data_IF_513730601666
#
_entry.id   IF_513730601666
#
_cell.length_a   1.000
_cell.length_b   1.000
_cell.length_c   1.000
_cell.angle_alpha   90.00
_cell.angle_beta   90.00
_cell.angle_gamma   90.00
#
_symmetry.space_group_name_H-M   'P 1'
#
loop_
_entity.id
_entity.type
_entity.pdbx_description
1 polymer ?
#
# COMPACT_ATOMS: atom_id res chain seq x y z
N UNK A 1 -1.99 -33.48 -44.08
CA UNK A 1 -3.16 -33.24 -42.75
C UNK A 1 -3.05 -31.45 -42.64
N UNK A 2 -4.41 -31.24 -42.67
CA UNK A 2 -4.57 -30.30 -42.69
C UNK A 2 -4.49 -29.65 -41.36
N UNK A 3 -3.47 -28.45 -41.20
CA UNK A 3 -3.65 -27.50 -39.83
C UNK A 3 -4.57 -27.24 -39.58
N UNK A 4 -5.23 -27.76 -38.71
CA UNK A 4 -6.21 -27.20 -37.50
C UNK A 4 -6.21 -25.94 -37.34
N UNK A 5 -7.12 -24.97 -37.39
CA UNK A 5 -6.88 -22.86 -36.96
C UNK A 5 -7.39 -23.63 -35.60
N UNK A 6 -6.61 -22.42 -34.69
CA UNK A 6 -7.67 -22.29 -33.71
C UNK A 6 -9.23 -21.69 -33.57
N UNK A 7 -9.69 -22.48 -32.89
CA UNK A 7 -11.35 -21.58 -32.67
C UNK A 7 -11.61 -20.30 -32.63
N UNK A 8 -12.72 -19.84 -33.71
CA UNK A 8 -12.73 -18.26 -33.74
C UNK A 8 -13.08 -17.96 -32.37
N UNK A 9 -13.84 -18.37 -31.44
CA UNK A 9 -14.31 -18.28 -30.42
C UNK A 9 -13.22 -17.79 -29.40
N UNK A 10 -11.85 -18.65 -29.64
CA UNK A 10 -10.41 -18.91 -28.41
C UNK A 10 -9.77 -17.40 -28.64
N UNK A 11 -9.67 -17.23 -30.48
CA UNK A 11 -8.87 -15.91 -30.87
C UNK A 11 -9.67 -14.76 -30.54
N UNK A 12 -11.48 -14.48 -30.36
CA UNK A 12 -11.59 -13.57 -29.63
C UNK A 12 -11.98 -13.18 -28.45
N UNK A 13 -12.22 -14.42 -27.53
CA UNK A 13 -11.26 -14.31 -26.44
C UNK A 13 -9.99 -13.73 -25.74
N UNK A 14 -8.78 -14.37 -26.46
CA UNK A 14 -7.81 -14.07 -26.63
C UNK A 14 -7.47 -12.52 -26.57
N UNK A 15 -7.79 -11.87 -27.45
CA UNK A 15 -8.03 -10.52 -28.17
C UNK A 15 -8.65 -9.91 -27.17
N UNK A 16 -9.88 -10.32 -26.18
CA UNK A 16 -10.60 -9.15 -25.33
C UNK A 16 -9.96 -9.40 -23.98
N UNK A 17 -8.85 -10.89 -23.42
CA UNK A 17 -8.19 -10.69 -22.50
C UNK A 17 -7.00 -10.03 -22.37
N UNK A 18 -6.08 -9.58 -23.88
CA UNK A 18 -5.40 -9.16 -24.17
C UNK A 18 -5.40 -7.18 -24.25
N UNK A 19 -6.54 -7.28 -24.92
CA UNK A 19 -6.79 -5.61 -24.34
C UNK A 19 -7.32 -5.50 -22.87
N UNK A 20 -7.66 -6.07 -22.32
CA UNK A 20 -7.95 -5.84 -21.16
C UNK A 20 -6.82 -6.10 -20.45
N UNK A 21 -5.86 -6.84 -20.53
CA UNK A 21 -4.73 -6.57 -19.63
C UNK A 21 -3.63 -5.90 -19.88
N UNK A 22 -3.98 -4.68 -21.16
CA UNK A 22 -2.97 -3.64 -21.77
C UNK A 22 -3.92 -2.51 -20.68
N UNK A 23 -5.19 -2.64 -20.46
CA UNK A 23 -5.60 -1.40 -19.91
C UNK A 23 -5.49 -1.60 -17.63
N UNK A 24 -5.11 -3.11 -17.56
CA UNK A 24 -4.65 -3.11 -16.43
C UNK A 24 -3.35 -2.89 -16.30
N UNK A 25 -2.43 -2.82 -16.90
CA UNK A 25 -1.23 -2.62 -17.16
C UNK A 25 -1.01 -0.61 -17.23
N UNK A 26 -2.26 -0.24 -17.67
CA UNK A 26 -2.17 1.08 -18.14
C UNK A 26 -2.63 1.75 -16.78
N UNK A 27 -3.56 0.95 -15.63
CA UNK A 27 -4.27 0.85 -14.60
C UNK A 27 -3.65 1.39 -13.86
N UNK A 28 -1.91 0.03 -13.94
CA UNK A 28 -1.23 0.01 -12.06
C UNK A 28 -0.35 1.25 -12.47
N UNK A 29 -0.31 2.14 -14.07
CA UNK A 29 0.80 3.10 -13.75
C UNK A 29 -0.09 4.55 -13.46
N UNK A 30 -1.70 4.53 -13.15
CA UNK A 30 -1.89 5.78 -12.72
C UNK A 30 -3.04 6.18 -14.08
N UNK A 31 -2.63 5.64 -15.27
CA UNK A 31 -2.89 6.67 -16.41
C UNK A 31 -4.49 5.71 -17.03
N UNK A 32 -5.37 5.77 -16.34
CA UNK A 32 -6.76 5.27 -16.76
C UNK A 32 -7.45 5.89 -17.35
N UNK A 33 -7.85 5.93 -18.72
CA UNK A 33 -9.08 7.17 -19.13
C UNK A 33 -9.89 7.64 -18.25
N UNK A 34 -10.78 8.92 -18.58
CA UNK A 34 -11.46 9.04 -17.56
C UNK A 34 -13.12 7.97 -17.78
N UNK A 35 -13.36 7.68 -19.36
CA UNK A 35 -14.66 7.11 -19.68
C UNK A 35 -14.48 5.95 -19.02
N UNK A 36 -13.25 4.79 -18.60
CA UNK A 36 -13.24 3.62 -18.40
C UNK A 36 -13.87 2.84 -16.44
N UNK A 37 -14.67 2.89 -16.27
CA UNK A 37 -15.22 2.26 -14.68
C UNK A 37 -13.91 1.57 -14.22
N UNK A 38 -13.01 1.94 -13.59
CA UNK A 38 -12.34 1.14 -12.53
C UNK A 38 -13.08 -0.23 -11.83
N UNK A 39 -13.81 0.05 -11.51
CA UNK A 39 -15.04 -1.00 -10.67
C UNK A 39 -15.05 -2.18 -11.49
N UNK A 40 -14.90 -2.09 -12.72
CA UNK A 40 -15.31 -3.30 -13.55
C UNK A 40 -14.02 -4.36 -13.63
N UNK A 41 -12.60 -3.27 -13.74
CA UNK A 41 -11.57 -4.05 -13.81
C UNK A 41 -10.96 -4.93 -13.18
N UNK A 42 -11.12 -4.87 -11.97
CA UNK A 42 -10.76 -5.78 -10.69
C UNK A 42 -11.49 -6.44 -10.53
N UNK A 43 -13.12 -6.58 -10.60
CA UNK A 43 -13.76 -7.71 -10.54
C UNK A 43 -13.94 -8.81 -11.69
N UNK A 44 -13.17 -8.27 -13.23
CA UNK A 44 -13.16 -9.18 -13.69
C UNK A 44 -11.23 -9.82 -13.98
N UNK A 45 -10.31 -9.49 -13.17
CA UNK A 45 -9.13 -10.35 -13.32
C UNK A 45 -9.24 -11.28 -12.67
N UNK A 46 -10.08 -12.12 -11.88
CA UNK A 46 -10.20 -13.46 -11.89
C UNK A 46 -11.19 -14.15 -12.97
N UNK A 47 -12.01 -13.42 -13.71
CA UNK A 47 -12.94 -13.62 -15.43
C UNK A 47 -11.75 -13.67 -16.07
N UNK A 48 -11.10 -12.94 -16.26
CA UNK A 48 -9.76 -12.95 -17.25
C UNK A 48 -9.15 -14.05 -16.64
N UNK A 49 -8.61 -13.83 -16.13
CA UNK A 49 -7.73 -15.33 -15.06
C UNK A 49 -7.92 -16.59 -16.21
N UNK A 50 -9.51 -16.92 -15.32
CA UNK A 50 -10.51 -18.63 -16.00
C UNK A 50 -10.54 -18.47 -17.55
N UNK A 51 -10.84 -17.03 -18.40
CA UNK A 51 -11.10 -17.09 -19.80
C UNK A 51 -9.40 -17.28 -20.33
N UNK A 52 -8.46 -17.14 -20.03
CA UNK A 52 -6.89 -17.52 -20.36
C UNK A 52 -6.98 -18.83 -19.95
N UNK A 53 -7.25 -19.86 -19.53
CA UNK A 53 -7.14 -21.25 -19.31
C UNK A 53 -7.76 -21.59 -20.31
N UNK A 54 -9.01 -21.09 -20.61
CA UNK A 54 -9.70 -21.75 -22.27
C UNK A 54 -9.52 -21.63 -23.48
N UNK A 55 -8.77 -20.29 -23.57
CA UNK A 55 -7.94 -19.88 -24.43
C UNK A 55 -6.63 -20.57 -25.31
N UNK A 56 -5.72 -20.81 -24.02
CA UNK A 56 -4.28 -21.73 -23.72
C UNK A 56 -4.67 -23.02 -24.21
N UNK A 57 -5.80 -23.57 -23.79
CA UNK A 57 -6.25 -25.06 -23.67
C UNK A 57 -6.63 -25.28 -25.34
N UNK A 58 -7.37 -23.92 -25.98
CA UNK A 58 -7.41 -24.56 -27.49
C UNK A 58 -6.51 -24.53 -27.94
N UNK A 59 -5.83 -22.96 -27.85
CA UNK A 59 -4.46 -22.91 -28.98
C UNK A 59 -3.16 -23.82 -28.58
N UNK A 60 -3.02 -24.58 -27.53
CA UNK A 60 -2.34 -25.97 -27.08
C UNK A 60 -2.89 -26.90 -27.89
N UNK A 61 -4.19 -27.22 -27.39
CA UNK A 61 -4.56 -27.97 -29.06
C UNK A 61 -4.61 -28.13 -29.91
N UNK A 62 -4.40 -26.87 -30.75
CA UNK A 62 -4.38 -26.78 -31.85
C UNK A 62 -2.64 -26.86 -32.09
N UNK A 63 -1.84 -26.57 -31.61
CA UNK A 63 -0.07 -26.31 -31.47
C UNK A 63 0.54 -27.52 -31.27
N UNK A 64 0.02 -28.28 -30.40
CA UNK A 64 0.21 -30.04 -29.85
C UNK A 64 -0.36 -30.85 -30.32
N UNK A 65 -1.63 -31.07 -31.36
CA UNK A 65 -2.13 -31.97 -32.24
C UNK A 65 -0.77 -33.09 -32.97
N UNK A 66 0.58 -32.55 -32.83
CA UNK A 66 1.33 -33.07 -33.52
C UNK A 66 2.00 -34.10 -32.18
N UNK A 67 1.98 -34.06 -31.00
CA UNK A 67 2.09 -35.00 -30.08
C UNK A 67 1.66 -35.51 -29.23
N UNK A 68 2.33 -36.79 -29.74
CA UNK A 68 1.92 -38.34 -29.96
C UNK A 68 1.65 -38.64 -28.29
N UNK A 69 2.11 -38.09 -27.32
CA UNK A 69 1.19 -38.34 -25.74
C UNK A 69 0.08 -37.64 -25.31
N UNK A 70 -0.58 -38.00 -25.24
CA UNK A 70 -1.61 -37.20 -24.87
C UNK A 70 -1.49 -37.05 -23.18
N UNK A 71 -0.33 -37.60 -22.81
CA UNK A 71 0.18 -37.50 -21.40
C UNK A 71 0.70 -36.23 -21.07
N UNK A 72 1.51 -35.99 -22.09
CA UNK A 72 2.35 -34.84 -21.79
C UNK A 72 1.41 -33.39 -22.18
N UNK A 73 0.47 -33.79 -23.36
CA UNK A 73 -0.17 -32.69 -23.68
C UNK A 73 -1.12 -32.61 -22.01
N UNK A 74 -1.47 -33.11 -21.48
CA UNK A 74 -2.22 -32.85 -20.23
C UNK A 74 -1.47 -32.40 -18.81
N UNK A 75 -0.11 -33.03 -19.17
CA UNK A 75 0.51 -32.35 -17.92
C UNK A 75 0.60 -30.96 -18.37
N UNK A 76 0.94 -30.73 -19.56
CA UNK A 76 1.38 -28.82 -19.64
C UNK A 76 -0.07 -28.26 -19.42
N UNK A 77 -0.90 -28.71 -19.68
CA UNK A 77 -2.31 -28.12 -19.71
C UNK A 77 -2.56 -27.66 -18.17
N UNK A 78 -2.31 -28.78 -16.96
CA UNK A 78 -2.50 -28.70 -15.71
C UNK A 78 -1.71 -28.04 -14.93
N UNK A 79 -0.17 -27.93 -15.81
CA UNK A 79 0.88 -26.51 -15.28
C UNK A 79 0.43 -25.46 -15.76
N UNK A 80 -0.17 -24.97 -16.60
CA UNK A 80 -0.88 -24.32 -17.32
C UNK A 80 -1.89 -23.30 -16.51
N UNK A 81 -3.10 -23.87 -15.78
CA UNK A 81 -4.08 -23.89 -15.10
C UNK A 81 -3.77 -23.41 -14.04
N UNK A 82 -2.71 -24.21 -13.32
CA UNK A 82 -2.05 -24.25 -11.86
C UNK A 82 -1.35 -22.81 -11.62
N UNK A 83 -0.79 -22.26 -13.37
CA UNK A 83 -0.09 -21.43 -12.50
C UNK A 83 -0.77 -19.94 -12.76
N UNK A 84 -2.03 -19.80 -13.49
CA UNK A 84 -3.07 -18.99 -13.58
C UNK A 84 -4.08 -18.63 -12.27
N UNK A 85 -4.42 -20.34 -12.17
CA UNK A 85 -4.71 -20.18 -10.92
C UNK A 85 -4.26 -19.52 -9.46
N UNK A 86 -3.08 -19.89 -9.69
CA UNK A 86 -2.44 -19.62 -8.63
C UNK A 86 -1.54 -18.39 -8.73
N UNK A 87 -1.69 -17.43 -9.78
CA UNK A 87 -1.53 -15.60 -10.09
C UNK A 87 -2.62 -15.34 -9.50
N UNK A 88 -4.06 -15.99 -10.29
CA UNK A 88 -5.02 -15.00 -9.31
C UNK A 88 -5.00 -14.87 -8.48
N UNK A 89 -5.14 -15.78 -7.56
CA UNK A 89 -5.02 -16.17 -5.95
C UNK A 89 -4.16 -15.48 -5.44
N UNK A 90 -3.02 -15.15 -5.66
CA UNK A 90 -1.65 -14.69 -5.28
C UNK A 90 -2.10 -13.50 -5.65
N UNK A 91 -2.34 -12.69 -6.70
CA UNK A 91 -3.14 -11.63 -6.74
C UNK A 91 -4.38 -10.72 -5.84
N UNK A 92 -5.34 -11.51 -6.31
CA UNK A 92 -6.28 -11.54 -5.26
C UNK A 92 -5.80 -11.54 -3.84
N UNK A 93 -5.37 -12.34 -3.43
CA UNK A 93 -4.73 -12.34 -1.53
C UNK A 93 -3.45 -10.86 -1.32
N UNK A 94 -2.83 -10.25 -2.43
CA UNK A 94 -1.24 -9.65 -2.07
C UNK A 94 -1.66 -8.71 -3.23
N UNK A 95 -2.29 -8.02 -3.69
CA UNK A 95 -2.37 -6.93 -4.70
C UNK A 95 -3.69 -5.96 -4.06
N UNK A 96 -3.15 -5.11 -4.24
CA UNK A 96 -4.30 -3.78 -3.70
C UNK A 96 -5.40 -3.97 -3.70
N UNK A 97 -6.39 -3.55 -2.54
CA UNK A 97 -7.87 -3.15 -3.36
C UNK A 97 -8.23 -2.56 -4.47
N UNK A 98 -8.47 -2.07 -5.46
CA UNK A 98 -8.83 -1.61 -6.78
C UNK A 98 -9.29 0.31 -6.52
N UNK A 99 -9.04 1.30 -6.91
CA UNK A 99 -9.02 2.28 -6.66
C UNK A 99 -11.18 2.33 -7.05
N UNK A 100 -12.21 3.12 -6.41
CA UNK A 100 -13.37 2.82 -6.45
C UNK A 100 -13.76 4.48 -7.17
N UNK A 101 -12.73 5.17 -7.50
CA UNK A 101 -13.28 6.39 -8.24
C UNK A 101 -11.99 7.01 -8.91
N UNK A 102 -12.26 7.71 -10.29
CA UNK A 102 -11.14 8.34 -10.68
C UNK A 102 -11.02 9.92 -10.02
N UNK A 103 -11.38 10.23 -9.18
CA UNK A 103 -11.17 11.46 -8.46
C UNK A 103 -10.94 10.91 -7.38
N UNK A 104 -9.10 11.26 -7.18
CA UNK A 104 -9.07 10.80 -5.89
C UNK A 104 -8.53 12.69 -5.04
N UNK A 105 -8.98 12.86 -4.03
CA UNK A 105 -9.53 14.07 -3.51
C UNK A 105 -7.60 14.73 -3.38
N UNK A 106 -7.00 13.34 -2.87
CA UNK A 106 -5.49 13.59 -2.16
C UNK A 106 -4.85 14.42 -3.44
N UNK A 107 -5.11 13.34 -4.70
CA UNK A 107 -4.22 13.56 -6.42
C UNK A 107 -4.47 15.26 -6.57
N UNK A 108 -6.14 15.67 -6.37
CA UNK A 108 -6.57 16.68 -6.93
C UNK A 108 -5.41 17.53 -6.05
N UNK A 109 -6.09 17.66 -5.31
CA UNK A 109 -5.23 18.48 -3.89
C UNK A 109 -3.72 18.81 -4.44
N UNK A 110 -3.31 17.79 -4.58
CA UNK A 110 -1.66 17.78 -4.72
C UNK A 110 -0.87 18.35 -5.83
N UNK A 111 -2.41 18.51 -7.16
CA UNK A 111 -1.40 18.13 -8.46
C UNK A 111 -0.82 19.37 -8.94
N UNK A 112 -0.49 20.54 -7.89
CA UNK A 112 -0.28 21.93 -8.64
C UNK A 112 0.88 22.52 -7.30
N UNK A 113 0.98 20.99 -5.85
CA UNK A 113 1.34 21.61 -4.79
C UNK A 113 2.69 20.66 -4.55
N UNK A 114 3.84 20.19 -5.56
CA UNK A 114 4.44 19.23 -5.39
C UNK A 114 5.77 19.26 -4.53
N UNK A 115 6.13 20.42 -4.09
CA UNK A 115 6.71 20.67 -2.70
C UNK A 115 6.08 20.49 -0.98
N UNK A 116 4.71 20.06 -1.49
CA UNK A 116 4.17 19.57 -0.33
C UNK A 116 3.91 18.35 0.14
N UNK A 117 4.37 17.54 -1.26
CA UNK A 117 4.05 16.25 -1.29
C UNK A 117 5.26 15.32 -0.60
N UNK A 118 6.32 15.94 -0.54
CA UNK A 118 7.54 14.81 0.46
C UNK A 118 7.20 15.17 1.76
N UNK A 119 6.44 15.78 2.44
CA UNK A 119 5.77 15.67 3.66
C UNK A 119 5.24 14.22 4.69
N UNK A 120 4.70 14.68 5.58
CA UNK A 120 4.21 13.18 6.85
C UNK A 120 3.22 12.31 5.86
N UNK A 121 2.55 11.50 6.60
CA UNK A 121 1.42 10.64 6.75
C UNK A 121 0.05 11.50 5.96
N UNK A 122 -1.01 11.14 5.06
CA UNK A 122 -2.22 11.65 4.99
C UNK A 122 -3.25 10.68 5.15
N UNK A 123 -4.07 10.98 5.81
CA UNK A 123 -5.29 10.34 6.00
C UNK A 123 -6.21 10.66 5.29
N UNK A 124 -7.28 9.24 4.52
CA UNK A 124 -7.93 9.50 3.41
C UNK A 124 -8.88 8.34 3.78
N UNK A 125 -10.04 8.50 4.54
CA UNK A 125 -11.12 7.14 4.19
C UNK A 125 -10.91 6.03 3.19
N UNK A 126 -11.28 6.63 1.96
CA UNK A 126 -11.49 5.93 0.70
C UNK A 126 -9.99 5.83 -0.12
N UNK A 127 -8.68 5.53 0.35
CA UNK A 127 -7.59 5.38 -0.47
C UNK A 127 -7.66 3.61 -0.91
N UNK A 128 -7.95 4.06 -1.98
CA UNK A 128 -7.45 2.70 -2.45
C UNK A 128 -5.65 2.06 -2.08
N UNK A 129 -5.43 0.75 -1.95
CA UNK A 129 -4.18 0.29 -2.16
C UNK A 129 -3.28 0.31 -3.79
N UNK A 130 -4.31 1.03 -4.80
CA UNK A 130 -3.61 0.59 -6.03
C UNK A 130 -2.83 2.02 -6.26
N UNK A 131 -2.95 3.25 -5.41
CA UNK A 131 -1.73 4.50 -5.81
C UNK A 131 -0.90 3.70 -4.74
N UNK A 132 -0.67 3.01 -4.15
CA UNK A 132 0.71 2.60 -3.69
C UNK A 132 1.93 2.31 -4.62
N UNK A 133 1.07 2.20 -6.52
CA UNK A 133 2.16 2.03 -7.58
C UNK A 133 2.74 3.27 -8.29
N UNK A 134 1.37 4.24 -7.57
CA UNK A 134 1.82 5.33 -8.35
C UNK A 134 3.24 6.28 -7.88
N UNK A 135 3.99 7.04 -8.95
CA UNK A 135 5.33 8.16 -8.85
C UNK A 135 5.38 9.54 -8.21
N UNK A 136 4.38 9.29 -6.97
CA UNK A 136 3.18 10.19 -6.43
C UNK A 136 3.84 10.76 -5.36
N UNK A 137 4.77 9.79 -4.64
CA UNK A 137 5.69 10.13 -3.36
C UNK A 137 4.66 10.65 -2.09
N UNK A 138 3.59 10.40 -2.07
CA UNK A 138 2.16 10.12 -1.27
C UNK A 138 2.42 9.15 0.01
N UNK A 139 2.53 9.33 0.94
CA UNK A 139 2.20 8.27 2.53
C UNK A 139 1.01 8.70 2.52
N UNK A 140 0.42 7.37 2.77
CA UNK A 140 -0.78 7.67 4.31
C UNK A 140 -0.46 6.57 5.14
N UNK A 141 -1.87 6.82 5.83
CA UNK A 141 -1.64 6.16 7.38
C UNK A 141 -1.83 5.04 7.51
N UNK A 142 -2.74 4.80 6.02
CA UNK A 142 -3.86 3.37 5.60
C UNK A 142 -2.82 2.49 4.24
N UNK A 143 -1.78 3.35 4.09
CA UNK A 143 -1.05 2.76 2.41
C UNK A 143 0.17 1.73 2.54
N UNK A 144 0.67 1.61 3.79
CA UNK A 144 1.55 0.85 4.02
C UNK A 144 1.28 -0.43 4.81
N UNK A 145 1.71 -1.62 4.16
CA UNK A 145 1.86 -2.58 4.66
C UNK A 145 0.55 -3.43 5.18
N UNK A 146 -0.54 -2.93 5.14
CA UNK A 146 -1.62 -3.83 4.96
C UNK A 146 -1.79 -5.15 4.83
N UNK A 147 -1.59 -5.71 3.68
CA UNK A 147 -1.19 -6.95 2.85
C UNK A 147 -0.03 -7.33 3.48
N UNK A 148 1.02 -6.49 4.37
CA UNK A 148 2.02 -7.76 4.56
C UNK A 148 1.63 -8.22 6.40
N UNK A 149 0.81 -7.18 6.77
CA UNK A 149 0.26 -7.79 8.21
C UNK A 149 -0.58 -6.87 8.30
N UNK A 150 -1.67 -7.50 9.08
CA UNK A 150 -2.99 -5.84 9.82
C UNK A 150 -2.57 -5.75 10.90
N UNK A 151 -1.99 -4.57 10.70
CA UNK A 151 -1.84 -3.90 12.09
C UNK A 151 -2.78 -2.75 12.21
N UNK A 152 -3.07 -3.04 13.86
CA UNK A 152 -4.58 -2.80 14.18
C UNK A 152 -4.50 -0.96 14.17
N UNK A 153 -3.33 -0.21 14.57
CA UNK A 153 -3.69 0.73 14.60
C UNK A 153 -4.41 1.51 13.34
N UNK A 154 -4.10 1.56 11.83
CA UNK A 154 -5.07 2.28 11.15
C UNK A 154 -6.32 1.97 10.76
N UNK A 155 -6.95 0.59 11.50
CA UNK A 155 -8.16 0.50 11.55
C UNK A 155 -8.87 0.92 12.66
N UNK A 156 -8.00 1.28 13.86
CA UNK A 156 -8.52 1.64 14.91
C UNK A 156 -8.97 3.41 14.67
N UNK A 157 -7.66 3.74 13.76
CA UNK A 157 -7.65 5.83 13.64
C UNK A 157 -8.70 5.86 12.36
N UNK A 158 -9.27 4.92 11.52
CA UNK A 158 -10.16 5.02 10.42
C UNK A 158 -11.42 5.27 11.30
N UNK A 159 -12.05 4.31 12.63
CA UNK A 159 -12.84 3.69 13.23
C UNK A 159 -12.98 5.28 14.30
N UNK A 160 -11.86 6.19 14.85
CA UNK A 160 -12.16 6.96 15.54
C UNK A 160 -12.56 8.19 14.03
N UNK A 161 -12.33 8.15 13.23
CA UNK A 161 -12.28 9.17 11.77
C UNK A 161 -13.81 9.01 11.53
N UNK A 162 -14.95 7.92 12.26
CA UNK A 162 -16.05 7.69 11.91
C UNK A 162 -16.85 8.40 12.68
N UNK A 163 -17.51 9.25 12.32
CA UNK A 163 -18.54 9.90 13.01
C UNK A 163 -19.96 9.19 12.89
N UNK A 164 -19.84 8.41 13.71
CA UNK A 164 -21.46 7.53 13.91
C UNK A 164 -22.40 8.38 13.60
N UNK A 165 -23.69 7.97 12.65
CA UNK A 165 -24.43 8.48 11.45
C UNK A 165 -25.60 9.01 12.00
N UNK A 166 -25.69 8.56 13.70
CA UNK A 166 -26.67 8.85 14.57
C UNK A 166 -26.44 10.14 15.18
N UNK A 167 -24.98 10.44 15.77
CA UNK A 167 -24.49 11.82 16.55
C UNK A 167 -24.16 13.10 16.03
N UNK A 168 -24.88 13.73 15.98
CA UNK A 168 -24.53 15.26 15.75
C UNK A 168 -23.00 15.76 16.55
N UNK A 169 -22.61 15.04 16.89
CA UNK A 169 -20.73 15.36 18.04
C UNK A 169 -20.17 14.43 17.59
N UNK A 170 -18.75 15.20 18.21
CA UNK A 170 -17.52 14.35 18.47
C UNK A 170 -17.18 14.97 20.22
N UNK A 171 -16.76 13.95 20.78
CA UNK A 171 -16.50 13.40 22.16
C UNK A 171 -15.15 14.25 21.93
N UNK A 172 -14.82 14.75 23.84
CA UNK A 172 -13.55 15.00 23.79
C UNK A 172 -11.98 14.34 23.66
N UNK A 173 -12.64 13.09 24.17
CA UNK A 173 -11.93 11.85 24.12
C UNK A 173 -11.39 11.60 23.00
N UNK A 174 -12.36 11.59 22.03
CA UNK A 174 -12.56 11.07 20.72
C UNK A 174 -11.48 11.92 19.84
N UNK A 175 -10.83 13.57 20.24
CA UNK A 175 -10.52 14.27 19.36
C UNK A 175 -9.19 13.99 20.26
N UNK A 176 -9.14 14.11 21.29
CA UNK A 176 -7.64 13.62 21.84
C UNK A 176 -6.80 12.24 21.25
N UNK A 177 -7.72 11.21 21.46
CA UNK A 177 -7.15 10.21 20.41
C UNK A 177 -7.01 10.36 19.11
N UNK A 178 -7.47 10.89 18.49
CA UNK A 178 -7.10 11.74 17.18
C UNK A 178 -5.86 12.47 17.40
N UNK A 179 -5.83 12.99 18.08
CA UNK A 179 -4.15 14.04 17.86
C UNK A 179 -3.13 12.93 18.46
N UNK A 180 -3.53 12.36 18.97
CA UNK A 180 -2.17 11.11 19.63
C UNK A 180 -1.66 10.41 18.51
N UNK A 181 -2.78 9.73 17.89
CA UNK A 181 -2.59 8.96 16.72
C UNK A 181 -2.46 9.67 15.37
N UNK A 182 -2.34 10.73 15.70
CA UNK A 182 -2.12 11.83 14.30
C UNK A 182 -0.54 12.16 14.57
N UNK A 183 -0.02 12.41 15.79
CA UNK A 183 1.43 12.60 16.29
C UNK A 183 1.97 11.37 16.27
N UNK A 184 1.29 10.20 16.37
CA UNK A 184 2.19 8.73 16.51
C UNK A 184 2.24 8.51 15.06
N UNK A 185 1.46 8.34 14.34
CA UNK A 185 1.43 8.20 12.74
C UNK A 185 1.84 8.88 11.95
N UNK A 186 2.68 10.22 12.63
CA UNK A 186 3.10 11.28 11.72
C UNK A 186 2.37 11.64 10.55
N UNK A 187 0.96 12.09 10.66
CA UNK A 187 -0.22 12.45 10.18
C UNK A 187 -0.04 14.09 9.63
N UNK A 188 0.46 14.62 8.23
CA UNK A 188 0.46 15.69 7.96
C UNK A 188 -0.55 16.17 7.94
N UNK A 189 -1.47 15.65 6.84
CA UNK A 189 -2.82 16.21 6.19
C UNK A 189 -3.92 15.12 6.23
N UNK A 190 -5.38 16.01 6.99
CA UNK A 190 -6.40 15.04 6.82
C UNK A 190 -7.54 15.23 6.09
N UNK A 191 -7.84 14.12 5.25
CA UNK A 191 -9.30 14.83 4.33
C UNK A 191 -10.50 14.07 5.05
N UNK A 192 -11.13 15.08 5.48
CA UNK A 192 -12.55 14.19 6.02
C UNK A 192 -13.62 14.98 5.31
N UNK A 193 -14.96 14.24 5.08
CA UNK A 193 -15.93 15.39 5.05
C UNK A 193 -16.03 16.49 5.01
N UNK A 194 -16.68 17.61 4.78
CA UNK A 194 -16.85 19.15 5.10
C UNK A 194 -17.78 19.33 6.03
N UNK A 195 -18.43 18.58 5.93
CA UNK A 195 -20.01 18.74 6.90
C UNK A 195 -19.86 17.44 8.40
N UNK A 196 -17.99 16.98 8.08
CA UNK A 196 -18.28 16.59 9.34
C UNK A 196 -17.88 17.07 10.80
N UNK A 197 -18.56 16.72 11.23
CA UNK A 197 -18.24 17.39 13.08
C UNK A 197 -16.62 17.45 13.81
N UNK A 198 -16.05 16.77 12.64
CA UNK A 198 -14.41 16.12 13.12
C UNK A 198 -13.88 17.48 12.55
N UNK A 199 -14.46 18.31 11.71
CA UNK A 199 -13.91 19.86 11.36
C UNK A 199 -13.91 20.33 12.36
N UNK A 200 -14.71 21.04 12.56
CA UNK A 200 -14.81 21.69 14.07
C UNK A 200 -14.01 21.44 15.11
N UNK A 201 -14.34 20.22 15.55
CA UNK A 201 -13.70 19.16 16.45
C UNK A 201 -12.15 19.48 16.86
N UNK A 202 -11.58 19.18 15.47
CA UNK A 202 -9.92 19.89 15.17
C UNK A 202 -9.49 20.39 15.06
N UNK A 203 -9.94 22.15 14.70
CA UNK A 203 -10.04 22.70 14.28
C UNK A 203 -10.33 24.48 15.25
N UNK A 204 -11.06 24.16 16.06
CA UNK A 204 -11.54 25.36 17.06
C UNK A 204 -10.85 25.00 17.96
N UNK A 205 -9.99 26.15 18.46
CA UNK A 205 -9.50 26.43 19.71
C UNK A 205 -10.33 26.02 20.94
N UNK A 206 -10.13 25.09 22.02
CA UNK A 206 -11.14 25.15 22.91
C UNK A 206 -11.00 26.11 23.93
N UNK A 207 -11.91 26.84 24.41
CA UNK A 207 -11.77 27.51 25.55
C UNK A 207 -11.26 26.98 26.94
N UNK A 208 -10.59 27.47 27.74
CA UNK A 208 -9.10 26.30 28.87
C UNK A 208 -8.34 25.47 28.33
N UNK A 209 -8.10 25.79 27.20
CA UNK A 209 -6.67 24.82 27.11
C UNK A 209 -5.74 25.66 26.13
N UNK A 210 -4.71 25.48 27.21
CA UNK A 210 -2.97 26.09 26.65
C UNK A 210 -2.94 25.74 25.04
N UNK A 211 -3.46 24.52 25.11
CA UNK A 211 -2.94 23.67 23.40
C UNK A 211 -3.77 24.50 22.34
N UNK A 212 -3.30 24.64 21.39
CA UNK A 212 -3.58 25.62 20.33
C UNK A 212 -4.49 23.82 19.68
N UNK A 213 -5.50 24.27 18.85
CA UNK A 213 -6.17 23.02 17.54
C UNK A 213 -4.83 22.30 16.87
N UNK A 214 -4.46 21.36 16.54
CA UNK A 214 -3.43 20.63 16.33
C UNK A 214 -3.95 20.88 14.68
N UNK A 215 -4.65 20.99 14.22
CA UNK A 215 -4.82 21.19 12.55
C UNK A 215 -5.75 22.08 12.57
N UNK A 216 -5.19 22.85 11.06
CA UNK A 216 -5.82 23.63 10.49
C UNK A 216 -6.59 23.58 9.61
N UNK A 217 -7.56 24.34 9.10
CA UNK A 217 -8.50 23.92 7.89
C UNK A 217 -7.68 24.84 6.61
N UNK A 218 -7.08 24.37 5.67
CA UNK A 218 -6.17 25.26 4.83
C UNK A 218 -7.17 24.66 3.49
N UNK A 219 -7.97 23.90 2.97
CA UNK A 219 -8.83 24.25 1.88
C UNK A 219 -9.92 23.19 1.80
N UNK A 220 -10.54 23.32 0.77
CA UNK A 220 -11.36 22.11 0.34
C UNK A 220 -11.55 21.65 -0.89
N UNK A 221 -11.66 20.31 -1.04
CA UNK A 221 -11.59 19.38 -2.41
C UNK A 221 -12.66 18.71 -2.81
N UNK A 222 -13.24 18.67 -3.66
CA UNK A 222 -14.86 17.95 -4.60
C UNK A 222 -13.93 17.02 -4.92
N UNK A 223 -14.57 15.59 -4.64
CA UNK A 223 -14.92 14.73 -4.48
C UNK A 223 -16.16 13.93 -5.36
N UNK A 224 -16.04 12.97 -5.88
CA UNK A 224 -17.27 12.21 -6.70
C UNK A 224 -18.39 12.03 -5.51
N UNK A 225 -19.23 12.61 -5.39
CA UNK A 225 -20.32 13.25 -4.63
C UNK A 225 -20.50 13.54 -3.03
N UNK A 226 -19.10 13.84 -2.88
CA UNK A 226 -18.94 14.99 -1.66
C UNK A 226 -17.91 15.91 -1.76
N UNK A 227 -17.77 16.81 -0.69
CA UNK A 227 -16.88 17.77 -0.62
C UNK A 227 -16.11 17.67 0.95
N UNK A 228 -14.52 17.14 0.47
CA UNK A 228 -13.85 17.19 1.20
C UNK A 228 -13.06 18.45 2.12
N UNK A 229 -13.07 18.41 3.75
CA UNK A 229 -11.93 19.72 4.13
C UNK A 229 -10.97 19.25 3.95
N UNK A 230 -9.79 20.07 3.52
CA UNK A 230 -7.94 19.37 3.57
C UNK A 230 -7.81 19.79 5.44
N UNK A 231 -7.27 19.30 6.40
CA UNK A 231 -7.07 19.75 7.42
C UNK A 231 -5.59 19.33 7.83
N UNK A 232 -4.28 20.29 7.83
CA UNK A 232 -3.04 20.68 7.72
C UNK A 232 -2.95 20.19 9.21
N UNK A 233 -1.53 19.67 10.05
CA UNK A 233 -1.21 19.83 11.18
C UNK A 233 -0.33 20.97 11.48
N UNK A 234 -0.38 21.38 12.55
CA UNK A 234 -0.25 23.02 12.82
C UNK A 234 1.36 22.41 13.12
N UNK A 235 1.50 21.69 13.71
CA UNK A 235 2.45 20.98 14.22
C UNK A 235 3.45 20.41 13.37
N UNK A 236 5.47 20.46 13.45
CA UNK A 236 6.00 19.20 12.25
C UNK A 236 5.81 18.13 12.86
N UNK A 237 5.85 17.69 11.64
CA UNK A 237 5.84 15.91 11.48
C UNK A 237 6.77 15.47 11.34
N UNK A 238 7.38 13.98 12.10
CA UNK A 238 8.57 13.42 11.97
C UNK A 238 8.07 12.22 11.93
N UNK A 239 8.74 11.04 11.04
CA UNK A 239 8.35 9.49 11.19
C UNK A 239 9.26 8.83 11.26
N UNK A 240 10.55 9.20 12.41
CA UNK A 240 11.40 8.21 13.12
C UNK A 240 12.13 9.20 14.68
N UNK A 241 12.63 9.17 15.48
CA UNK A 241 12.94 9.29 16.88
C UNK A 241 14.12 8.96 16.97
N UNK A 242 15.05 9.60 17.78
CA UNK A 242 15.84 9.30 18.84
C UNK A 242 15.77 9.35 19.98
N UNK A 243 15.85 7.93 20.92
CA UNK A 243 16.10 8.13 22.27
C UNK A 243 17.05 7.25 22.95
N UNK A 244 17.58 7.70 24.46
CA UNK A 244 18.53 6.87 24.98
C UNK A 244 17.87 5.21 25.14
N UNK A 245 18.43 3.99 24.51
CA UNK A 245 18.22 2.57 24.27
C UNK A 245 18.16 1.81 25.92
N UNK A 246 18.67 2.38 27.03
CA UNK A 246 19.35 2.40 28.00
C UNK A 246 17.70 2.53 29.13
N UNK A 247 16.71 3.41 27.89
CA UNK A 247 15.40 3.74 28.91
C UNK A 247 14.55 3.03 27.58
N UNK A 248 14.24 2.33 26.94
CA UNK A 248 13.58 1.57 26.08
C UNK A 248 11.99 1.33 26.76
N UNK A 249 12.03 0.87 27.80
CA UNK A 249 11.30 0.11 28.26
C UNK A 249 10.42 1.45 29.40
N UNK A 250 10.71 2.13 29.60
CA UNK A 250 10.59 3.83 29.54
C UNK A 250 9.53 4.03 28.53
N UNK A 251 9.96 4.44 27.60
CA UNK A 251 9.05 4.65 26.39
C UNK A 251 8.06 3.52 25.81
N UNK A 252 8.58 2.28 25.35
CA UNK A 252 7.74 1.49 24.56
C UNK A 252 7.62 0.20 25.33
N UNK A 253 6.62 -0.16 25.61
CA UNK A 253 6.60 -2.07 25.99
C UNK A 253 6.88 -2.60 24.19
N UNK A 254 7.58 -3.97 24.60
CA UNK A 254 8.46 -4.98 23.75
C UNK A 254 7.56 -6.11 23.53
N UNK A 255 6.68 -6.60 24.44
CA UNK A 255 5.37 -7.28 24.54
C UNK A 255 4.57 -7.26 23.24
N UNK A 256 4.18 -8.52 22.79
CA UNK A 256 3.02 -8.48 21.47
C UNK A 256 1.49 -8.24 22.25
N UNK A 257 1.36 -7.13 22.16
CA UNK A 257 -0.32 -6.93 22.31
C UNK A 257 -1.22 -7.88 21.65
N UNK A 258 -2.74 -8.26 22.05
CA UNK A 258 -3.22 -8.90 21.64
C UNK A 258 -4.15 -8.48 20.64
N UNK A 259 -4.33 -9.07 19.51
CA UNK A 259 -4.94 -8.94 18.09
C UNK A 259 -6.49 -7.98 18.81
N UNK A 260 -6.71 -6.90 18.55
CA UNK A 260 -8.17 -6.18 18.84
C UNK A 260 -8.93 -7.26 17.68
N UNK A 261 -10.35 -7.07 18.45
CA UNK A 261 -11.41 -8.07 17.93
C UNK A 261 -12.44 -6.99 17.25
N UNK A 262 -13.57 -7.25 16.89
CA UNK A 262 -14.50 -6.34 17.14
C UNK A 262 -15.05 -5.33 18.26
N UNK A 263 -14.98 -5.58 19.05
CA UNK A 263 -15.50 -4.61 20.43
C UNK A 263 -14.17 -3.99 20.85
N UNK A 264 -15.12 -2.34 20.33
CA UNK A 264 -14.21 -1.52 21.15
C UNK A 264 -12.95 -1.27 22.45
N UNK A 265 -13.53 -2.19 23.48
CA UNK A 265 -13.12 -2.32 24.73
C UNK A 265 -11.35 -3.01 24.34
N UNK A 266 -11.16 -4.15 23.08
CA UNK A 266 -10.02 -4.60 22.70
C UNK A 266 -8.90 -3.51 22.14
N UNK A 267 -9.61 -2.33 22.15
CA UNK A 267 -8.52 -1.58 21.40
C UNK A 267 -7.53 -0.67 22.60
N UNK A 268 -8.44 -0.86 23.50
CA UNK A 268 -7.67 -0.12 24.82
C UNK A 268 -6.27 -0.02 25.28
N UNK A 269 -5.70 -1.42 25.36
CA UNK A 269 -4.34 -1.32 25.43
C UNK A 269 -3.40 -0.52 24.13
N UNK A 270 -3.83 -0.63 22.73
CA UNK A 270 -3.23 0.33 22.16
C UNK A 270 -3.46 1.65 22.10
N UNK A 271 -4.90 2.08 22.80
CA UNK A 271 -5.12 3.63 22.87
C UNK A 271 -4.14 3.91 24.20
N UNK A 272 -3.86 3.36 24.83
CA UNK A 272 -3.03 3.35 26.06
C UNK A 272 -1.77 3.57 26.05
N UNK A 273 -0.91 2.32 24.34
CA UNK A 273 0.51 2.80 24.34
C UNK A 273 0.55 3.94 23.04
N UNK A 274 -0.09 4.24 22.69
CA UNK A 274 -0.42 5.31 21.55
C UNK A 274 0.24 6.47 22.19
N UNK A 275 -0.87 6.86 23.47
CA UNK A 275 -1.02 7.68 24.02
C UNK A 275 0.48 8.10 25.42
N UNK A 276 1.13 6.91 25.79
CA UNK A 276 1.98 6.99 26.21
C UNK A 276 3.28 7.70 25.37
N UNK A 277 3.13 6.93 24.11
CA UNK A 277 4.18 7.13 22.67
C UNK A 277 3.97 8.74 22.32
N UNK A 278 2.71 9.28 22.75
CA UNK A 278 2.62 11.17 21.65
C UNK A 278 2.48 11.46 23.70
N UNK A 279 2.82 10.97 24.66
CA UNK A 279 3.47 12.16 25.50
C UNK A 279 5.05 12.00 25.53
N UNK A 280 5.65 10.92 25.11
CA UNK A 280 7.33 11.50 24.88
C UNK A 280 7.62 12.23 24.00
N UNK A 281 6.62 12.50 22.76
CA UNK A 281 6.75 12.96 21.69
C UNK A 281 6.78 14.80 21.81
N UNK A 282 5.65 14.77 22.69
CA UNK A 282 5.36 16.08 23.59
C UNK A 282 6.39 16.91 24.23
N UNK A 283 6.78 16.01 25.42
CA UNK A 283 8.03 16.39 25.89
C UNK A 283 9.03 15.78 25.93
N UNK A 284 9.36 15.96 24.93
CA UNK A 284 10.94 16.11 24.00
C UNK A 284 11.30 14.90 24.42
N UNK A 285 11.09 14.11 25.11
CA UNK A 285 11.74 12.86 25.88
C UNK A 285 12.58 11.95 24.57
N UNK A 286 11.49 12.16 23.56
CA UNK A 286 11.99 11.51 22.28
C UNK A 286 12.22 12.19 21.17
N UNK A 287 13.70 12.41 20.78
CA UNK A 287 13.86 13.82 19.25
C UNK A 287 13.62 13.01 18.38
N UNK A 288 12.88 14.13 17.44
CA UNK A 288 12.70 13.55 16.20
C UNK A 288 14.27 13.68 15.07
N UNK A 289 13.59 12.33 14.02
CA UNK A 289 15.02 12.38 13.47
C UNK A 289 14.74 12.41 11.65
N UNK A 290 15.41 12.39 10.95
CA UNK A 290 15.17 12.89 9.82
C UNK A 290 15.52 11.22 9.05
N UNK A 291 14.24 10.71 8.35
CA UNK A 291 13.64 9.50 7.79
C UNK A 291 13.88 9.54 5.90
N UNK A 292 14.17 9.26 5.68
CA UNK A 292 14.43 9.45 3.97
C UNK A 292 13.41 8.05 3.53
N UNK A 293 12.72 8.11 2.57
CA UNK A 293 12.36 6.76 2.13
C UNK A 293 12.69 6.83 0.14
N UNK A 294 13.33 5.63 0.70
CA UNK A 294 14.26 5.60 -0.96
C UNK A 294 13.42 4.38 -1.36
N UNK A 295 13.06 5.07 -3.13
CA UNK A 295 11.79 3.79 -4.13
C UNK A 295 12.71 2.57 -4.19
N UNK A 296 12.40 1.53 -4.37
CA UNK A 296 10.93 0.99 -3.85
C UNK A 296 10.74 0.54 -2.76
N UNK A 297 11.80 0.19 -1.96
CA UNK A 297 11.97 -0.42 -1.04
C UNK A 297 12.88 -0.18 0.36
N UNK A 298 13.36 0.80 0.08
CA UNK A 298 14.53 1.22 1.23
C UNK A 298 13.83 2.57 2.31
N UNK A 299 14.81 2.56 3.63
CA UNK A 299 14.51 3.58 4.19
C UNK A 299 16.11 4.25 4.75
N UNK A 300 16.40 5.74 4.83
CA UNK A 300 17.91 5.93 5.19
C UNK A 300 17.49 6.92 6.61
N UNK A 301 17.93 6.48 7.71
CA UNK A 301 18.35 7.25 9.04
C UNK A 301 19.12 8.14 9.24
N UNK A 302 19.12 9.40 9.56
CA UNK A 302 20.23 10.26 9.43
C UNK A 302 20.52 9.76 10.80
N UNK A 303 21.72 9.73 11.37
CA UNK A 303 22.30 9.60 12.16
C UNK A 303 22.90 10.67 13.06
N UNK A 304 23.20 11.69 12.15
CA UNK A 304 24.04 13.33 12.72
C UNK A 304 23.63 13.76 13.91
N UNK A 305 22.49 13.25 15.03
CA UNK A 305 22.29 13.54 16.34
C UNK A 305 22.48 12.41 16.98
N UNK A 306 23.04 11.56 17.10
CA UNK A 306 23.61 10.29 17.83
C UNK A 306 24.25 10.81 18.61
N UNK A 307 25.39 11.58 17.83
CA UNK A 307 26.49 11.79 19.29
C UNK A 307 25.78 12.38 20.82
N UNK A 308 24.79 13.33 20.68
CA UNK A 308 23.93 13.49 22.15
C UNK A 308 23.88 12.54 22.83
N UNK A 309 23.25 11.15 22.39
CA UNK A 309 22.92 10.35 23.34
C UNK A 309 24.15 8.96 23.62
N UNK A 310 24.29 8.72 24.50
CA UNK A 310 25.19 7.48 25.53
C UNK A 310 24.69 6.08 24.30
N UNK A 311 23.68 5.80 24.53
CA UNK A 311 23.43 4.60 23.70
C UNK A 311 22.08 5.17 22.87
N UNK A 312 22.31 5.34 21.60
CA UNK A 312 20.86 5.62 21.06
C UNK A 312 20.12 4.42 20.22
N UNK A 313 18.99 4.55 20.99
CA UNK A 313 17.79 3.72 19.94
C UNK A 313 17.26 4.37 18.73
N UNK A 314 16.60 3.76 18.43
CA UNK A 314 15.77 4.86 17.13
C UNK A 314 14.29 4.22 17.16
N UNK A 315 13.03 4.94 17.34
CA UNK A 315 11.81 4.24 16.47
C UNK A 315 11.47 4.72 15.59
N UNK A 316 11.16 3.71 14.52
CA UNK A 316 10.67 4.93 13.50
C UNK A 316 9.04 4.23 13.16
N UNK A 317 8.13 4.62 12.79
CA UNK A 317 7.31 4.94 13.44
C UNK A 317 6.28 3.99 11.63
N UNK A 318 7.13 3.31 11.24
CA UNK A 318 7.12 2.21 10.49
C UNK A 318 6.63 0.37 10.52
N UNK A 319 5.63 0.40 10.30
CA UNK A 319 5.22 -1.13 10.59
C UNK A 319 6.61 -1.88 10.37
N UNK A 320 7.09 -2.92 11.20
CA UNK A 320 8.01 -3.44 11.17
C UNK A 320 7.55 -4.85 10.40
N UNK A 321 8.28 -5.62 9.29
CA UNK A 321 8.04 -7.24 9.01
C UNK A 321 9.16 -7.67 9.35
N UNK A 322 9.36 -8.77 8.63
CA UNK A 322 10.90 -9.78 8.62
C UNK A 322 11.37 -9.69 7.66
N UNK A 323 10.92 -8.76 6.60
CA UNK A 323 11.51 -8.79 5.41
C UNK A 323 12.74 -7.72 5.28
N UNK A 324 12.69 -6.46 6.19
CA UNK A 324 13.70 -5.52 6.56
C UNK A 324 14.79 -6.46 7.57
N UNK A 325 15.85 -5.28 6.46
CA UNK A 325 17.46 -5.58 6.95
C UNK A 325 18.41 -4.58 7.22
N UNK A 326 19.00 -3.95 7.48
CA UNK A 326 19.84 -3.02 7.28
C UNK A 326 21.50 -3.57 6.50
N UNK A 327 21.30 -2.36 5.76
CA UNK A 327 22.64 -3.12 4.33
C UNK A 327 23.94 -2.73 4.64
N UNK A 328 24.08 -1.50 5.37
CA UNK A 328 25.30 -0.39 5.63
C UNK A 328 26.06 -0.99 7.15
N UNK A 329 25.20 -1.94 8.24
CA UNK A 329 25.77 -1.60 8.87
C UNK A 329 24.97 -3.13 10.26
N UNK A 330 26.41 -3.69 10.20
CA UNK A 330 26.23 -5.42 10.91
C UNK A 330 25.81 -5.35 12.36
N UNK A 331 25.82 -4.37 13.24
CA UNK A 331 25.64 -4.40 14.44
C UNK A 331 24.41 -3.25 15.07
N UNK A 332 23.35 -3.39 13.93
CA UNK A 332 21.94 -2.77 14.36
C UNK A 332 21.21 -3.84 13.74
N UNK A 333 20.10 -4.39 15.10
CA UNK A 333 19.34 -4.94 14.92
C UNK A 333 17.94 -4.14 14.95
N UNK A 334 17.15 -4.75 14.14
CA UNK A 334 15.24 -4.09 13.67
C UNK A 334 14.54 -5.12 14.81
N UNK A 335 14.14 -4.49 15.66
CA UNK A 335 12.77 -5.35 16.41
C UNK A 335 11.42 -4.77 16.29
N UNK A 336 10.59 -5.81 16.80
CA UNK A 336 9.40 -4.73 16.69
C UNK A 336 8.75 -4.37 18.23
N UNK A 337 8.23 -3.07 18.13
CA UNK A 337 7.62 -2.76 19.23
C UNK A 337 6.40 -3.06 19.59
N UNK A 338 6.18 -3.03 20.79
CA UNK A 338 4.54 -3.89 20.79
C UNK A 338 3.29 -3.01 19.71
N UNK A 339 3.28 -2.11 19.07
CA UNK A 339 2.95 -1.27 18.60
C UNK A 339 3.06 -1.70 16.91
N UNK A 340 3.80 -2.75 16.74
CA UNK A 340 4.33 -3.43 15.64
C UNK A 340 5.64 -2.09 14.45
N UNK A 341 5.82 -0.84 15.32
CA UNK A 341 6.51 -0.07 14.89
C UNK A 341 7.97 -0.66 14.75
N UNK A 342 8.93 -0.45 13.62
CA UNK A 342 10.41 -0.60 14.32
C UNK A 342 11.16 -0.27 15.25
N UNK A 343 12.06 -0.91 16.28
CA UNK A 343 12.92 -0.12 17.08
C UNK A 343 13.93 -0.85 16.42
N UNK A 344 15.24 0.21 16.34
CA UNK A 344 16.79 0.23 16.03
C UNK A 344 17.04 0.32 17.30
N UNK A 345 18.09 -0.89 17.71
CA UNK A 345 18.85 -1.53 18.47
C UNK A 345 20.65 -1.21 18.29
N UNK A 346 21.26 -0.42 18.67
CA UNK A 346 22.47 -0.16 18.41
C UNK A 346 23.89 -1.08 19.24
N UNK A 347 24.22 -2.01 18.74
CA UNK A 347 25.03 -2.43 19.57
C UNK A 347 26.71 -2.67 19.93
N UNK A 348 27.00 -1.18 18.82
CA UNK A 348 28.28 -1.19 18.55
C UNK A 348 28.46 0.45 18.65
N UNK A 349 29.75 1.09 17.74
CA UNK A 349 29.56 2.60 17.52
C UNK A 349 29.20 2.76 16.12
N UNK A 350 28.55 3.98 16.23
CA UNK A 350 27.94 4.61 14.99
C UNK A 350 28.62 5.68 14.51
N UNK A 351 29.21 5.23 13.79
CA UNK A 351 30.65 5.93 12.85
C UNK A 351 29.99 6.13 11.41
N UNK A 352 28.92 5.91 10.72
CA UNK A 352 28.61 6.51 9.64
C UNK A 352 27.09 7.74 9.45
N UNK A 353 26.93 8.30 8.52
CA UNK A 353 26.35 9.68 9.15
C UNK A 353 24.66 9.13 8.16
N UNK A 354 24.59 7.49 7.91
CA UNK A 354 23.25 6.97 7.73
C UNK A 354 23.22 6.01 8.19
N UNK A 355 21.74 4.84 8.54
CA UNK A 355 21.56 3.65 8.52
C UNK A 355 20.71 3.24 7.85
N UNK A 356 20.91 2.66 6.63
CA UNK A 356 20.05 1.76 4.88
C UNK A 356 19.56 0.76 5.74
N UNK A 357 18.38 1.16 5.75
CA UNK A 357 17.37 -0.38 5.58
C UNK A 357 16.84 -0.57 4.61
N UNK A 358 16.61 -2.02 4.30
CA UNK A 358 15.61 -2.43 3.02
C UNK A 358 14.79 -3.46 3.54
N UNK A 359 13.38 -3.30 3.03
CA UNK A 359 12.76 -4.29 2.69
C UNK A 359 12.99 -5.36 2.17
N UNK A 360 13.13 -6.43 1.71
CA UNK A 360 13.19 -7.32 0.70
C UNK A 360 11.73 -7.83 0.44
N UNK A 361 11.27 -7.48 -0.46
CA UNK A 361 9.94 -8.25 -0.67
C UNK A 361 10.13 -9.74 -0.61
N UNK A 362 8.82 -10.47 -0.26
CA UNK A 362 8.78 -12.02 -0.04
C UNK A 362 9.58 -12.43 -1.26
N UNK A 363 10.42 -13.32 -1.23
CA UNK A 363 10.79 -14.22 -2.92
C UNK A 363 10.00 -14.32 -3.33
N UNK A 364 8.09 -14.53 -3.19
CA UNK A 364 6.91 -14.77 -4.26
C UNK A 364 6.64 -13.61 -4.69
N UNK A 365 6.88 -12.74 -4.35
CA UNK A 365 6.58 -11.20 -5.15
C UNK A 365 7.11 -11.30 -6.58
N UNK A 366 8.42 -11.33 -6.53
CA UNK A 366 9.15 -11.19 -7.64
C UNK A 366 8.46 -12.38 -9.25
N UNK A 367 8.01 -13.33 -8.72
CA UNK A 367 7.42 -14.61 -9.20
C UNK A 367 6.46 -13.74 -9.79
N UNK A 368 5.57 -13.32 -8.81
CA UNK A 368 4.18 -12.64 -9.35
C UNK A 368 3.98 -11.68 -10.30
N UNK A 369 4.97 -10.80 -9.95
CA UNK A 369 5.10 -9.78 -11.34
C UNK A 369 5.62 -10.11 -12.57
N UNK A 370 6.62 -10.86 -12.50
CA UNK A 370 7.42 -11.70 -13.36
C UNK A 370 6.58 -12.97 -14.43
N UNK A 371 5.32 -13.36 -13.72
CA UNK A 371 4.31 -14.31 -13.95
C UNK A 371 3.40 -13.35 -14.67
N UNK A 372 3.03 -12.07 -14.26
CA UNK A 372 2.24 -10.99 -14.64
C UNK A 372 2.55 -11.02 -16.05
N UNK A 373 3.82 -11.09 -16.66
CA UNK A 373 5.06 -9.78 -17.86
C UNK A 373 4.61 -11.25 -18.96
N UNK A 374 5.40 -11.98 -18.20
CA UNK A 374 4.97 -13.37 -19.05
C UNK A 374 3.82 -14.22 -19.33
N UNK A 375 3.01 -13.47 -18.70
CA UNK A 375 1.47 -14.02 -19.36
C UNK A 375 1.16 -13.00 -20.69
N UNK A 376 1.79 -11.56 -19.94
CA UNK A 376 1.47 -10.88 -21.28
C UNK A 376 1.92 -10.70 -22.88
N UNK A 377 3.14 -11.63 -22.40
CA UNK A 377 4.27 -11.56 -23.34
C UNK A 377 3.85 -12.89 -23.51
N UNK A 378 3.52 -13.89 -23.73
CA UNK A 378 2.91 -15.47 -23.91
C UNK A 378 1.39 -15.39 -24.87
N UNK A 379 0.76 -14.48 -24.28
CA UNK A 379 -0.69 -14.00 -24.82
C UNK A 379 -0.28 -13.47 -26.32
N UNK A 380 0.26 -12.05 -26.09
CA UNK A 380 1.27 -11.33 -27.03
C UNK A 380 1.40 -12.38 -27.92
N UNK A 381 2.28 -13.13 -27.63
CA UNK A 381 3.12 -13.99 -28.58
C UNK A 381 2.09 -15.26 -29.28
N UNK A 382 1.07 -15.39 -29.02
CA UNK A 382 0.17 -16.48 -29.04
C UNK A 382 -0.80 -16.04 -29.96
N UNK A 383 -1.39 -14.42 -30.20
CA UNK A 383 -2.08 -13.63 -30.99
C UNK A 383 -0.87 -13.37 -32.12
N UNK A 384 0.11 -12.88 -31.79
CA UNK A 384 1.27 -12.69 -33.47
C UNK A 384 1.26 -13.97 -34.06
N UNK A 385 1.47 -14.94 -33.37
CA UNK A 385 1.58 -16.13 -34.34
C UNK A 385 0.14 -16.82 -35.15
N UNK A 386 -0.69 -16.55 -34.25
CA UNK A 386 -2.21 -16.91 -34.75
C UNK A 386 -2.45 -16.00 -36.21
N UNK A 387 -1.64 -14.69 -36.08
CA UNK A 387 -2.22 -13.82 -37.07
C UNK A 387 -1.20 -13.96 -38.47
N UNK A 388 0.14 -14.34 -38.34
CA UNK A 388 0.98 -14.84 -39.16
C UNK A 388 0.50 -16.40 -39.70
N UNK A 389 0.11 -17.19 -39.02
CA UNK A 389 -0.25 -18.18 -39.75
C UNK A 389 -1.67 -18.25 -40.37
N UNK A 390 -2.36 -17.81 -40.08
CA UNK A 390 -3.47 -17.06 -40.64
C UNK A 390 -2.98 -16.17 -42.60
N UNK A 391 -2.06 -15.61 -41.93
CA UNK A 391 -1.78 -14.65 -43.52
C UNK A 391 -0.97 -15.71 -44.04
N UNK A 392 0.20 -16.36 -43.87
CA UNK A 392 0.52 -17.92 -44.50
C UNK A 392 -0.40 -18.40 -45.49
N UNK A 393 -1.72 -18.59 -44.31
CA UNK A 393 -2.42 -20.16 -45.08
C UNK A 393 -3.30 -19.54 -46.23
N UNK A 394 -4.04 -18.19 -46.13
CA UNK A 394 -4.08 -17.47 -47.67
C UNK A 394 -3.59 -17.13 -48.18
N UNK A 395 -2.50 -16.85 -48.12
CA UNK A 395 -1.13 -16.36 -49.22
C UNK A 395 -0.80 -18.12 -50.18
N UNK A 396 -1.11 -19.00 -49.57
CA UNK A 396 -0.97 -20.28 -50.26
C UNK A 396 -2.48 -21.03 -50.78
N UNK A 397 -3.42 -20.21 -50.82
CA UNK A 397 -4.80 -20.21 -51.39
C UNK A 397 -5.08 -19.43 -52.16
N UNK A 398 -4.11 -18.88 -52.65
CA UNK A 398 -4.07 -17.40 -53.51
C UNK A 398 -3.00 -18.07 -55.22
N UNK A 399 -2.39 -18.57 -54.42
CA UNK A 399 -1.15 -19.35 -55.42
C UNK A 399 -1.86 -20.92 -55.92
#
# INVERSE_FOLDING_TARGET
MRSRQSPRWARMLLFYCTFYLVFIYFGLLGYYPEFVNKFQFSRAIPLIGFLLLFCFAAFLHTVFVSVRSRFIFTVIVVLIAVSISQSISTVSLFSGWPATSLADPVSDYFSDKQELREGGSIYFKNFSESSYLGDSNFRFVNSYNQHLMPNPYPVRFDRLMKTDISYTGVTDRQIELINDYSLVLGVEYLFVPLLSPLVDGLTVEREGDFVPALFEKVSEVGGVGDVFAVLRNRQPIANAYVFDEGRVEEYFRLDDFPKPTLKVSSYVVWDEEIQRVASFIRDESILPIELSFVWPDGLVVDTSTFSQFENPGVLINQSFDNGWSVENMNHVSIEPTSLRFMHLSFSGEVNDSEVVLKNSWPWWHWPVQSLGIVMVFLTTSALVFSFIRRRRLVRHQSE
#
